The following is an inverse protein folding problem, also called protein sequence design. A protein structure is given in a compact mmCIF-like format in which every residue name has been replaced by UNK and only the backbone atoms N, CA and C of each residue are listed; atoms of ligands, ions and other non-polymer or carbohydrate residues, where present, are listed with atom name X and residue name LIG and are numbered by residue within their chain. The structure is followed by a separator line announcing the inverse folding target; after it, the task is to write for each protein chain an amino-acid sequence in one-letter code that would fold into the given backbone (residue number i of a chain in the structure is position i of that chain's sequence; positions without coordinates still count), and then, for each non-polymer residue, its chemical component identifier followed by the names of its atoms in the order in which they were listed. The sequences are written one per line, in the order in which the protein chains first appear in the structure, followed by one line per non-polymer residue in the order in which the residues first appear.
data_IF_027053163939
#
_entry.id   IF_027053163939
#
_cell.length_a   1.000
_cell.length_b   1.000
_cell.length_c   1.000
_cell.angle_alpha   90.00
_cell.angle_beta   90.00
_cell.angle_gamma   90.00
#
_symmetry.space_group_name_H-M   'P 1'
#
loop_
_entity.id
_entity.type
_entity.pdbx_description
1 polymer ?
#
# COMPACT_ATOMS: atom_id res chain seq x y z
N UNK A 1 -9.19 -8.34 19.60
CA UNK A 1 -9.43 -7.28 19.83
C UNK A 1 -11.10 -7.09 18.96
N UNK A 2 -12.12 -6.81 19.11
CA UNK A 2 -13.09 -6.36 18.43
C UNK A 2 -12.74 -4.96 17.57
N UNK A 3 -13.74 -4.88 16.12
CA UNK A 3 -13.46 -3.54 14.82
C UNK A 3 -13.87 -2.45 15.74
N UNK A 4 -14.62 -2.48 16.76
CA UNK A 4 -14.83 -1.56 17.29
C UNK A 4 -13.88 -0.85 18.16
N UNK A 5 -13.56 -1.95 19.18
CA UNK A 5 -12.64 -1.28 20.57
C UNK A 5 -11.22 -0.63 19.36
N UNK A 6 -10.69 -1.43 18.44
CA UNK A 6 -9.64 -0.76 17.37
C UNK A 6 -10.02 0.33 17.21
N UNK A 7 -11.33 0.84 16.23
CA UNK A 7 -11.17 1.83 16.08
C UNK A 7 -11.89 3.44 17.08
N UNK A 8 -12.02 2.70 18.23
CA UNK A 8 -12.07 3.61 19.67
C UNK A 8 -10.51 3.91 20.02
N UNK A 9 -9.76 3.13 20.12
CA UNK A 9 -7.85 3.40 20.24
C UNK A 9 -7.77 4.13 19.21
N UNK A 10 -7.59 4.20 18.12
CA UNK A 10 -7.47 4.71 17.28
C UNK A 10 -7.89 5.80 17.21
N UNK A 11 -9.27 5.99 17.48
CA UNK A 11 -9.70 7.85 17.54
C UNK A 11 -8.85 8.12 18.46
N UNK A 12 -8.85 8.04 19.78
CA UNK A 12 -8.10 8.35 20.84
C UNK A 12 -6.52 8.72 20.31
N UNK A 13 -6.12 8.09 19.88
CA UNK A 13 -4.47 8.25 19.26
C UNK A 13 -4.59 9.44 18.43
N UNK A 14 -5.59 9.44 17.79
CA UNK A 14 -5.27 10.67 16.85
C UNK A 14 -6.00 11.93 17.55
N UNK A 15 -6.74 11.86 18.95
CA UNK A 15 -7.56 12.51 19.76
C UNK A 15 -5.75 13.59 20.57
N UNK A 16 -5.20 12.47 21.13
CA UNK A 16 -3.71 13.16 21.58
C UNK A 16 -2.69 13.77 20.59
N UNK A 17 -3.43 13.75 19.15
CA UNK A 17 -2.20 14.92 18.32
C UNK A 17 -0.74 13.87 17.51
N UNK A 18 -1.42 12.47 17.72
CA UNK A 18 -0.39 11.21 17.04
C UNK A 18 1.23 11.21 17.89
N UNK A 19 0.99 10.92 19.00
CA UNK A 19 2.02 10.92 20.26
C UNK A 19 3.08 9.92 19.80
N UNK A 20 2.96 9.18 19.13
CA UNK A 20 4.40 7.94 18.02
C UNK A 20 3.21 7.66 17.18
N UNK A 21 4.10 7.00 16.74
CA UNK A 21 4.00 5.79 15.33
C UNK A 21 3.37 4.55 15.94
N UNK A 22 2.03 4.28 15.59
CA UNK A 22 1.44 3.26 15.89
C UNK A 22 1.34 2.20 14.49
N UNK A 23 1.53 0.62 15.11
CA UNK A 23 1.34 -0.36 14.20
C UNK A 23 0.53 -1.38 14.45
N UNK A 24 -0.15 -1.68 13.76
CA UNK A 24 -1.14 -2.87 13.13
C UNK A 24 -0.96 -4.01 12.39
N UNK A 25 -1.95 -4.64 12.57
CA UNK A 25 -1.67 -6.12 10.93
C UNK A 25 -2.59 -6.16 10.67
N UNK A 26 -2.87 -5.94 9.34
CA UNK A 26 -4.45 -6.18 8.62
C UNK A 26 -3.22 -7.55 7.51
N UNK A 27 -4.30 -8.88 7.68
CA UNK A 27 -3.77 -9.83 6.61
C UNK A 27 -1.86 -10.46 6.61
N UNK A 28 -2.00 -10.39 8.17
CA UNK A 28 -0.84 -10.83 8.53
C UNK A 28 0.60 -9.64 7.95
N UNK A 29 -0.01 -8.50 7.59
CA UNK A 29 1.18 -7.38 7.26
C UNK A 29 1.23 -6.26 8.18
N UNK A 30 2.01 -5.92 8.15
CA UNK A 30 2.49 -4.83 9.46
C UNK A 30 2.09 -3.58 8.69
N UNK A 31 0.55 -2.96 9.24
CA UNK A 31 0.35 -1.55 8.70
C UNK A 31 1.11 -0.67 9.75
N UNK A 32 1.65 0.50 9.28
CA UNK A 32 2.26 1.82 10.44
C UNK A 32 1.62 2.86 9.68
N UNK A 33 1.28 3.84 10.69
CA UNK A 33 0.88 4.97 10.55
C UNK A 33 2.07 5.87 11.33
N UNK A 34 2.65 6.65 10.93
CA UNK A 34 3.83 7.49 11.75
C UNK A 34 3.55 9.13 10.94
N UNK A 35 3.53 9.73 12.41
CA UNK A 35 4.40 11.36 11.83
C UNK A 35 5.49 11.70 10.95
N UNK A 36 5.23 12.42 9.81
CA UNK A 36 6.22 12.67 8.75
C UNK A 36 6.17 14.07 8.26
N UNK A 37 7.14 14.89 8.57
CA UNK A 37 6.92 16.12 8.55
C UNK A 37 5.83 16.97 9.08
N UNK A 38 5.01 17.67 8.12
CA UNK A 38 3.32 18.17 8.44
C UNK A 38 2.36 17.41 8.02
N UNK A 39 2.59 16.05 8.25
CA UNK A 39 1.90 14.74 7.79
C UNK A 39 1.62 13.75 8.88
N UNK A 40 0.42 12.55 7.73
CA UNK A 40 1.35 11.54 8.66
C UNK A 40 1.34 10.50 7.41
N UNK A 41 2.10 9.20 7.35
CA UNK A 41 2.61 8.79 6.28
C UNK A 41 2.04 7.08 6.84
N UNK A 42 1.09 6.74 6.07
CA UNK A 42 0.69 5.17 6.12
C UNK A 42 1.61 4.13 5.32
N UNK A 43 1.98 3.13 5.86
CA UNK A 43 2.02 2.30 4.86
C UNK A 43 2.06 0.71 5.52
N UNK A 44 1.46 -0.01 4.48
CA UNK A 44 1.68 -1.50 4.44
C UNK A 44 2.46 -2.59 3.86
N UNK A 45 2.91 -3.09 4.46
CA UNK A 45 3.88 -4.12 3.66
C UNK A 45 3.28 -5.00 2.61
N UNK A 46 3.53 -4.97 1.60
CA UNK A 46 3.40 -5.88 0.32
C UNK A 46 4.20 -7.36 0.34
N UNK A 47 5.63 -7.38 0.81
CA UNK A 47 6.14 -8.77 0.26
C UNK A 47 7.56 -8.25 1.15
N UNK A 48 8.34 -9.10 2.07
CA UNK A 48 9.67 -9.04 2.69
C UNK A 48 10.59 -9.63 1.41
N UNK A 49 11.49 -8.69 1.60
CA UNK A 49 13.03 -9.79 0.86
C UNK A 49 13.17 -8.91 -0.36
N UNK A 50 14.45 -9.08 -0.80
CA UNK A 50 14.91 -9.12 -2.43
C UNK A 50 14.93 -9.53 -2.83
N UNK A 51 13.50 -10.24 -3.33
CA UNK A 51 13.13 -10.94 -4.33
C UNK A 51 13.27 -9.99 -5.55
N UNK A 52 13.62 -9.88 -6.46
CA UNK A 52 13.82 -9.13 -7.74
C UNK A 52 13.18 -9.46 -8.64
N UNK A 53 12.76 -10.86 -8.81
CA UNK A 53 12.03 -11.35 -9.48
C UNK A 53 10.49 -11.52 -9.60
N UNK A 54 10.06 -11.03 -8.09
CA UNK A 54 8.68 -10.84 -7.23
C UNK A 54 8.21 -9.70 -7.38
N UNK A 55 9.77 -8.66 -6.94
CA UNK A 55 9.32 -7.16 -6.86
C UNK A 55 8.86 -6.97 -8.33
N UNK A 56 9.84 -6.82 -9.60
CA UNK A 56 9.17 -6.80 -10.82
C UNK A 56 7.94 -6.91 -11.19
N UNK A 57 7.33 -8.23 -11.16
CA UNK A 57 5.86 -8.36 -10.81
C UNK A 57 5.03 -7.58 -10.17
N UNK A 58 5.47 -7.19 -9.18
CA UNK A 58 4.47 -6.50 -7.93
C UNK A 58 4.60 -4.88 -8.74
N UNK A 59 5.74 -4.31 -9.43
CA UNK A 59 5.97 -3.04 -10.18
C UNK A 59 5.20 -3.27 -11.73
N UNK A 60 5.37 -4.39 -12.05
CA UNK A 60 4.19 -4.48 -13.25
C UNK A 60 2.81 -4.18 -12.92
N UNK A 61 2.55 -4.73 -11.94
CA UNK A 61 1.08 -4.37 -11.70
C UNK A 61 0.58 -2.95 -11.28
N UNK A 62 1.72 -2.11 -10.86
CA UNK A 62 1.40 -0.61 -10.60
C UNK A 62 0.78 -0.29 -11.93
N UNK A 63 1.02 -0.35 -12.54
CA UNK A 63 0.06 0.23 -14.39
C UNK A 63 -1.06 -0.20 -14.33
N UNK A 64 -1.56 -1.35 -13.25
CA UNK A 64 -3.31 -1.55 -13.11
C UNK A 64 -3.72 -0.64 -11.95
N UNK A 65 -2.91 -0.57 -11.00
CA UNK A 65 -3.14 0.61 -10.18
C UNK A 65 -3.37 1.91 -10.52
N UNK A 66 -2.61 2.47 -11.68
CA UNK A 66 -2.68 3.79 -11.81
C UNK A 66 -3.58 3.71 -12.96
N UNK A 67 -4.11 3.18 -13.67
CA UNK A 67 -5.25 2.44 -14.25
C UNK A 67 -6.69 3.16 -13.95
N UNK A 68 -6.89 2.29 -12.26
CA UNK A 68 -8.27 1.85 -11.62
C UNK A 68 -8.08 3.36 -10.85
N UNK A 69 -7.11 4.26 -10.75
CA UNK A 69 -7.07 5.65 -9.72
C UNK A 69 -6.62 5.10 -8.40
N UNK A 70 -6.20 3.66 -7.81
CA UNK A 70 -6.22 2.86 -6.78
C UNK A 70 -5.06 4.64 -6.41
N UNK A 71 -5.06 3.92 -4.71
CA UNK A 71 -4.31 5.21 -3.79
C UNK A 71 -3.44 4.12 -2.72
N UNK A 72 -2.21 5.07 -3.31
CA UNK A 72 -0.54 4.44 -2.79
C UNK A 72 0.27 4.22 -3.38
N UNK A 73 1.21 5.14 -3.25
CA UNK A 73 2.59 5.10 -4.21
C UNK A 73 3.54 3.54 -3.75
N UNK A 74 3.92 2.59 -4.44
CA UNK A 74 4.70 1.54 -4.23
C UNK A 74 6.22 2.46 -3.52
N UNK A 75 6.82 2.04 -2.50
CA UNK A 75 7.66 2.25 -2.29
C UNK A 75 8.99 1.11 -1.79
N UNK A 76 10.21 1.12 -1.55
CA UNK A 76 10.72 0.21 -0.75
C UNK A 76 11.02 0.84 0.67
N UNK A 77 11.20 0.07 1.71
CA UNK A 77 11.53 0.46 2.78
C UNK A 77 12.84 -0.51 3.08
N UNK A 78 13.89 0.52 3.29
CA UNK A 78 14.92 -0.08 3.59
C UNK A 78 15.56 -0.51 5.32
N UNK A 79 15.07 0.06 6.12
CA UNK A 79 14.93 -0.68 7.49
C UNK A 79 14.18 -2.12 7.83
N UNK A 80 12.95 -1.99 6.59
CA UNK A 80 11.75 -3.61 7.34
C UNK A 80 12.81 -4.41 6.05
N UNK A 81 13.55 -4.06 5.15
CA UNK A 81 13.73 -5.01 3.67
C UNK A 81 12.90 -5.38 2.89
N UNK A 82 11.61 -4.62 3.16
CA UNK A 82 10.08 -5.04 2.31
C UNK A 82 9.46 -3.65 1.06
N UNK A 83 8.82 -4.13 0.41
CA UNK A 83 8.06 -3.71 -0.57
C UNK A 83 6.79 -2.93 0.12
N UNK A 84 6.15 -1.65 0.45
CA UNK A 84 5.31 -1.73 0.88
C UNK A 84 4.22 -0.39 -0.07
N UNK A 85 2.87 -0.28 0.18
CA UNK A 85 2.60 0.50 0.07
C UNK A 85 2.27 1.76 0.60
N UNK A 86 2.42 3.22 0.38
CA UNK A 86 2.85 4.11 1.05
C UNK A 86 1.20 5.35 0.95
N UNK A 87 0.37 5.79 1.59
CA UNK A 87 0.16 6.79 1.34
C UNK A 87 -0.06 8.27 2.52
N UNK A 88 0.47 9.66 2.09
CA UNK A 88 0.47 10.71 3.16
C UNK A 88 -0.36 11.07 3.00
N UNK A 89 -0.69 11.85 4.72
CA UNK A 89 -1.96 12.52 5.11
C UNK A 89 -1.37 13.82 5.18
N UNK A 90 -1.74 15.16 5.02
CA UNK A 90 -1.69 16.13 5.41
C UNK A 90 -2.07 16.72 6.49
N UNK A 91 -1.83 17.37 7.50
CA UNK A 91 -2.81 17.15 8.92
C UNK A 91 -3.96 19.16 8.64
N UNK A 92 -4.73 18.89 9.23
CA UNK A 92 -5.25 18.12 9.98
C UNK A 92 -6.21 16.93 9.17
N UNK A 93 -6.18 15.41 9.51
CA UNK A 93 -6.62 14.56 9.44
C UNK A 93 -7.39 13.78 10.41
N UNK A 94 -8.88 13.16 9.51
CA UNK A 94 -9.92 13.02 10.95
C UNK A 94 -8.78 11.25 10.83
N UNK A 95 -9.50 10.57 12.06
CA UNK A 95 -9.49 9.56 11.91
C UNK A 95 -9.74 8.32 11.21
N UNK A 96 -11.17 8.56 10.47
CA UNK A 96 -11.63 7.85 9.89
C UNK A 96 -11.19 7.81 7.92
N UNK A 97 -10.59 8.73 7.71
CA UNK A 97 -10.39 9.23 6.24
C UNK A 97 -8.68 8.01 6.83
N UNK A 98 -7.60 8.28 7.94
CA UNK A 98 -7.00 6.97 8.19
C UNK A 98 -7.30 6.01 7.95
N UNK A 99 -8.35 5.47 8.34
CA UNK A 99 -9.09 4.00 8.37
C UNK A 99 -9.67 4.08 7.05
N UNK A 100 -9.79 4.97 6.21
CA UNK A 100 -10.39 4.06 4.69
C UNK A 100 -8.74 3.83 4.29
N UNK A 101 -7.81 4.72 4.27
CA UNK A 101 -6.69 4.40 3.47
C UNK A 101 -5.80 2.97 4.09
N UNK A 102 -6.28 2.60 5.45
CA UNK A 102 -6.00 1.15 5.72
C UNK A 102 -7.13 0.86 5.06
N UNK A 103 -8.12 0.53 4.19
CA UNK A 103 -8.68 -0.28 4.13
C UNK A 103 -8.52 -0.48 2.34
N UNK A 104 -7.99 1.07 2.22
CA UNK A 104 -7.95 0.84 0.57
C UNK A 104 -6.28 0.33 0.04
N UNK A 105 -5.08 0.30 1.04
CA UNK A 105 -4.23 -0.12 0.73
C UNK A 105 -4.45 -1.78 1.16
N UNK A 106 -5.23 -1.81 1.80
CA UNK A 106 -5.48 -3.61 2.28
C UNK A 106 -5.55 -4.13 0.85
N UNK A 107 -7.01 -3.67 0.56
CA UNK A 107 -7.59 -4.20 -0.96
C UNK A 107 -6.82 -4.19 -1.74
N UNK A 108 -5.74 -3.20 -2.05
CA UNK A 108 -4.78 -2.54 -3.53
C UNK A 108 -3.44 -4.43 -3.10
N UNK A 109 -3.23 -4.20 -1.95
CA UNK A 109 -2.38 -5.42 -1.62
C UNK A 109 -2.76 -6.46 -2.41
N UNK A 110 -3.87 -6.90 -1.57
CA UNK A 110 -4.79 -7.94 -1.71
C UNK A 110 -4.33 -8.71 -3.39
N UNK A 111 -4.99 -7.37 -4.22
CA UNK A 111 -4.95 -7.47 -5.29
C UNK A 111 -3.84 -7.35 -6.11
N UNK A 112 -2.85 -6.97 -5.47
CA UNK A 112 -1.52 -6.95 -6.45
C UNK A 112 -1.16 -8.72 -6.26
N UNK A 113 -1.04 -8.82 -4.73
CA UNK A 113 -0.67 -10.83 -4.49
C UNK A 113 -1.12 -11.33 -5.73
N UNK A 114 -2.85 -11.15 -5.66
CA UNK A 114 -3.27 -11.83 -5.96
C UNK A 114 -3.44 -11.93 -8.01
N UNK A 115 -2.92 -10.77 -8.64
CA UNK A 115 -2.17 -10.76 -9.53
C UNK A 115 -0.51 -11.11 -9.79
N UNK A 116 0.40 -10.98 -8.77
CA UNK A 116 1.64 -11.60 -8.81
C UNK A 116 1.46 -12.97 -9.28
N UNK A 117 0.76 -13.96 -8.11
CA UNK A 117 0.63 -15.44 -8.01
C UNK A 117 -0.14 -15.94 -9.46
N UNK A 118 -0.72 -15.05 -10.19
CA UNK A 118 -1.52 -15.33 -11.36
C UNK A 118 -0.51 -15.48 -12.34
N UNK A 119 0.41 -14.80 -12.32
CA UNK A 119 1.61 -14.35 -13.75
C UNK A 119 2.95 -14.88 -13.48
N UNK A 120 3.45 -15.99 -13.76
CA UNK A 120 5.07 -16.15 -13.99
C UNK A 120 5.46 -15.53 -14.65
N UNK A 121 6.15 -14.15 -14.61
CA UNK A 121 6.71 -13.31 -15.42
C UNK A 121 7.79 -13.65 -15.47
N UNK A 122 7.91 -13.92 -16.78
CA UNK A 122 9.33 -14.53 -17.52
C UNK A 122 10.17 -13.29 -18.28
N UNK A 123 11.35 -12.59 -17.37
CA UNK A 123 12.23 -11.87 -17.67
C UNK A 123 12.64 -11.88 -18.86
N UNK A 124 12.07 -13.04 -19.84
CA UNK A 124 12.55 -12.79 -21.50
C UNK A 124 12.65 -12.65 -22.35
N UNK A 125 10.52 -12.85 -21.89
CA UNK A 125 9.72 -11.94 -22.80
C UNK A 125 9.49 -10.98 -22.91
N UNK A 126 10.36 -10.48 -23.58
CA UNK A 126 11.22 -9.21 -24.29
C UNK A 126 9.79 -8.41 -25.41
N UNK A 127 8.79 -8.80 -25.68
CA UNK A 127 7.78 -8.62 -26.54
C UNK A 127 7.55 -7.09 -25.79
N UNK A 128 7.71 -6.07 -26.55
CA UNK A 128 7.59 -4.70 -26.29
C UNK A 128 5.51 -4.50 -26.02
N UNK A 129 5.22 -4.02 -25.20
CA UNK A 129 3.99 -3.87 -24.55
C UNK A 129 3.12 -3.08 -26.36
N UNK A 130 2.16 -3.72 -26.66
CA UNK A 130 1.84 -3.41 -28.05
C UNK A 130 0.26 -2.46 -27.90
N UNK A 131 0.44 -1.46 -28.06
CA UNK A 131 -0.93 -0.64 -28.35
C UNK A 131 -1.42 -0.44 -28.93
N UNK A 132 -1.92 -1.98 -29.74
CA UNK A 132 -3.35 -2.28 -30.55
C UNK A 132 -4.47 -2.28 -29.74
N UNK A 133 -4.99 -1.20 -29.51
CA UNK A 133 -6.45 -1.21 -28.85
C UNK A 133 -6.76 0.43 -28.47
N UNK A 134 -6.16 1.24 -28.68
CA UNK A 134 -6.58 2.44 -28.60
C UNK A 134 -6.98 3.01 -29.82
N UNK A 135 -7.60 2.76 -30.15
CA UNK A 135 -8.80 3.60 -31.28
C UNK A 135 -9.13 4.50 -30.91
N UNK A 136 -8.68 5.63 -31.12
CA UNK A 136 -9.59 6.78 -30.46
C UNK A 136 -10.70 6.80 -31.65
N UNK A 137 -12.00 6.74 -30.47
CA UNK A 137 -13.43 7.32 -30.96
C UNK A 137 -13.26 8.61 -30.20
#
# INVERSE_FOLDING_TARGET
MAFSEFTQAFAAWCDEGYPASLECWVDDAPFQVSPHGAGLRCSLEICQGWDLARIAVLLGEAGAGLACGCRGALAFDPQAHALVLVEWFPLPVQASQILTSLENLANQRAAMLSLASARPFDFTDSTPFNPKGIDAR
#
